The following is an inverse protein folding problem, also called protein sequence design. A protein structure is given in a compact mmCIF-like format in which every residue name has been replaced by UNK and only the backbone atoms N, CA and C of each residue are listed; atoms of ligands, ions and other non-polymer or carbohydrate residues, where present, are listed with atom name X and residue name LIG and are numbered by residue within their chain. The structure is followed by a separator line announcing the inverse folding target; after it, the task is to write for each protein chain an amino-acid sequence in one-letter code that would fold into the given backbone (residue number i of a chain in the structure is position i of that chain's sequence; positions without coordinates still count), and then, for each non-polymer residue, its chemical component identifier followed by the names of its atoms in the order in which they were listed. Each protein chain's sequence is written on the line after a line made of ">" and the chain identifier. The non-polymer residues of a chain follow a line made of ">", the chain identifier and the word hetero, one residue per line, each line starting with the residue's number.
data_IF_080431272982
#
_entry.id   IF_080431272982
#
_cell.length_a   1.000
_cell.length_b   1.000
_cell.length_c   1.000
_cell.angle_alpha   90.00
_cell.angle_beta   90.00
_cell.angle_gamma   90.00
#
_symmetry.space_group_name_H-M   'P 1'
#
loop_
_entity.id
_entity.type
_entity.pdbx_description
1 polymer ?
#
# COMPACT_ATOMS: atom_id res chain seq x y z
N UNK A 1 10.39 -1.37 -12.80
CA UNK A 1 9.28 -2.27 -13.25
C UNK A 1 8.29 -1.38 -14.29
N UNK A 2 8.67 -0.48 -14.80
CA UNK A 2 8.04 0.19 -16.23
C UNK A 2 8.73 0.29 -17.03
N UNK A 3 10.05 0.44 -16.61
CA UNK A 3 11.15 0.67 -18.22
C UNK A 3 11.20 -0.83 -18.75
N UNK A 4 11.37 -2.00 -18.05
CA UNK A 4 11.41 -2.93 -18.83
C UNK A 4 9.60 -3.49 -19.59
N UNK A 5 8.57 -3.43 -18.94
CA UNK A 5 7.59 -3.65 -19.68
C UNK A 5 6.97 -2.16 -20.87
N UNK A 6 7.52 -1.36 -20.58
CA UNK A 6 7.49 -0.42 -21.87
C UNK A 6 8.18 -0.83 -23.48
N UNK A 7 9.72 -1.15 -23.12
CA UNK A 7 10.27 -2.06 -24.18
C UNK A 7 9.65 -3.06 -24.52
N UNK A 8 9.15 -3.95 -23.75
CA UNK A 8 9.02 -4.93 -23.92
C UNK A 8 7.22 -5.13 -24.63
N UNK A 9 6.29 -4.17 -24.70
CA UNK A 9 5.18 -3.56 -25.82
C UNK A 9 5.74 -2.79 -26.99
N UNK A 10 7.22 -2.39 -27.10
CA UNK A 10 7.41 -2.07 -28.71
C UNK A 10 7.52 -3.82 -29.20
N UNK A 11 8.40 -4.11 -28.82
CA UNK A 11 8.78 -5.63 -29.15
C UNK A 11 7.79 -7.03 -29.16
N UNK A 12 6.89 -6.97 -28.60
CA UNK A 12 5.72 -8.17 -28.23
C UNK A 12 4.34 -7.55 -28.63
N UNK A 13 3.32 -7.37 -29.57
CA UNK A 13 2.31 -6.99 -29.92
C UNK A 13 0.85 -7.62 -29.28
N UNK A 14 0.32 -7.75 -28.57
CA UNK A 14 -0.57 -8.25 -27.51
C UNK A 14 0.17 -8.85 -26.28
N UNK A 15 1.03 -8.34 -25.55
CA UNK A 15 1.71 -8.49 -24.76
C UNK A 15 0.66 -8.04 -23.33
N UNK A 16 0.65 -9.18 -22.24
CA UNK A 16 -0.67 -8.96 -20.81
C UNK A 16 0.54 -8.66 -20.32
N UNK A 17 0.67 -6.90 -19.23
CA UNK A 17 1.68 -6.58 -18.53
C UNK A 17 0.01 -6.05 -17.17
N UNK A 18 0.47 -5.17 -16.20
CA UNK A 18 -0.49 -4.64 -15.34
C UNK A 18 -0.24 -3.42 -15.68
N UNK A 19 -0.85 -2.88 -14.89
CA UNK A 19 -1.13 -1.29 -15.33
C UNK A 19 -2.17 -0.72 -16.31
N UNK A 20 -1.45 0.20 -17.10
CA UNK A 20 -2.58 0.55 -18.48
C UNK A 20 -1.67 0.85 -19.59
N UNK A 21 -2.36 1.27 -20.39
CA UNK A 21 -2.00 1.36 -22.17
C UNK A 21 -0.71 2.97 -21.80
N UNK A 22 -0.59 3.44 -20.92
CA UNK A 22 0.35 4.48 -20.96
C UNK A 22 0.96 4.10 -20.00
N UNK A 23 1.00 3.27 -18.88
CA UNK A 23 1.77 3.22 -17.42
C UNK A 23 1.55 1.40 -17.23
N UNK A 24 2.66 0.94 -18.10
CA UNK A 24 2.85 -0.81 -18.25
C UNK A 24 3.55 -0.84 -16.79
N UNK A 25 3.47 -1.74 -15.88
CA UNK A 25 4.71 -2.37 -15.35
C UNK A 25 4.44 -3.81 -14.79
N UNK A 26 5.49 -3.96 -14.82
CA UNK A 26 5.55 -5.35 -14.10
C UNK A 26 5.94 -5.84 -12.13
N UNK A 27 4.94 -6.91 -11.48
CA UNK A 27 5.30 -6.82 -10.29
C UNK A 27 6.52 -6.93 -9.99
N UNK A 28 7.14 -6.36 -9.06
CA UNK A 28 8.42 -6.30 -8.40
C UNK A 28 8.76 -7.67 -8.19
N UNK A 29 9.55 -8.94 -8.05
CA UNK A 29 9.90 -9.89 -7.85
C UNK A 29 8.88 -10.66 -7.82
N UNK A 30 8.95 -11.88 -6.64
CA UNK A 30 7.23 -12.30 -6.86
C UNK A 30 6.12 -11.94 -5.64
N UNK A 31 6.47 -10.54 -5.61
CA UNK A 31 5.03 -10.37 -4.96
C UNK A 31 3.73 -10.63 -5.23
N UNK A 32 3.00 -9.97 -4.89
CA UNK A 32 1.54 -9.71 -5.73
C UNK A 32 1.25 -8.88 -6.31
N UNK A 33 0.15 -9.05 -7.18
CA UNK A 33 -0.11 -8.21 -7.93
C UNK A 33 -0.49 -6.90 -7.26
N UNK A 34 -0.67 -5.66 -7.57
CA UNK A 34 -0.88 -4.38 -7.02
C UNK A 34 -2.58 -4.94 -7.02
N UNK A 35 -3.50 -4.64 -5.68
CA UNK A 35 -4.92 -4.38 -5.71
C UNK A 35 -5.53 -6.01 -5.04
N UNK A 36 -4.75 -7.18 -5.54
CA UNK A 36 -5.07 -8.55 -5.29
C UNK A 36 -5.34 -8.66 -4.25
N UNK A 37 -5.53 -8.35 -2.96
CA UNK A 37 -5.99 -8.75 -1.89
C UNK A 37 -5.32 -7.19 -0.46
N UNK A 38 -6.45 -6.80 0.35
CA UNK A 38 -6.97 -5.66 1.08
C UNK A 38 -6.50 -6.60 2.77
N UNK A 39 -6.84 -7.74 2.50
CA UNK A 39 -6.35 -8.61 3.89
C UNK A 39 -4.93 -9.12 4.04
N UNK A 40 -4.10 -8.49 5.10
CA UNK A 40 -2.47 -8.62 5.27
C UNK A 40 -2.79 -10.08 5.79
N UNK A 41 -3.59 -11.08 6.63
CA UNK A 41 -3.54 -11.98 6.73
C UNK A 41 -3.47 -12.80 5.17
N UNK A 42 -4.33 -12.83 4.39
CA UNK A 42 -4.28 -13.22 3.13
C UNK A 42 -3.00 -13.06 2.39
N UNK A 43 -2.09 -11.94 2.49
CA UNK A 43 -1.01 -11.66 1.85
C UNK A 43 0.26 -12.29 2.51
N UNK A 44 0.39 -12.82 3.69
CA UNK A 44 1.30 -13.21 4.24
C UNK A 44 1.02 -14.40 3.81
N UNK A 45 -0.10 -15.32 3.71
CA UNK A 45 -0.13 -16.96 3.80
C UNK A 45 0.38 -17.12 2.38
N UNK A 46 0.26 -15.77 1.65
CA UNK A 46 0.06 -16.22 0.07
C UNK A 46 1.89 -16.29 -0.55
N UNK A 47 2.48 -15.37 0.64
CA UNK A 47 4.10 -14.89 0.35
C UNK A 47 4.63 -16.02 0.96
N UNK A 48 4.43 -16.61 1.98
CA UNK A 48 5.18 -16.88 2.99
C UNK A 48 6.60 -18.03 2.14
N UNK A 49 5.77 -19.23 1.81
CA UNK A 49 6.10 -19.79 1.29
C UNK A 49 7.42 -19.58 0.07
N UNK A 50 7.06 -18.61 -1.08
CA UNK A 50 7.97 -18.03 -1.62
C UNK A 50 8.68 -17.09 -1.23
N UNK A 51 8.81 -15.93 -0.29
CA UNK A 51 9.47 -15.17 0.47
C UNK A 51 10.41 -15.80 0.88
N UNK A 52 10.67 -16.84 1.68
CA UNK A 52 11.45 -17.54 2.66
C UNK A 52 12.44 -18.33 2.10
N UNK A 53 12.43 -18.31 0.21
CA UNK A 53 13.15 -18.96 -0.98
C UNK A 53 14.08 -17.66 -1.03
N UNK A 54 14.22 -16.97 -1.16
CA UNK A 54 14.65 -15.31 -1.23
C UNK A 54 16.03 -15.34 0.18
N UNK A 55 17.20 -15.84 -0.57
CA UNK A 55 18.50 -15.65 0.76
C UNK A 55 19.22 -14.38 0.62
N UNK A 56 18.93 -14.11 -0.40
CA UNK A 56 19.76 -12.90 -1.01
C UNK A 56 19.29 -11.31 -0.17
N UNK A 57 18.02 -11.78 0.33
CA UNK A 57 17.11 -10.54 1.12
C UNK A 57 16.04 -10.25 -0.12
N UNK A 58 14.23 -10.18 1.17
CA UNK A 58 13.45 -9.27 0.82
C UNK A 58 12.82 -9.01 1.67
N UNK A 59 11.89 -8.29 1.36
CA UNK A 59 10.33 -8.06 2.26
C UNK A 59 9.22 -7.47 1.17
N UNK A 60 8.29 -7.92 2.41
CA UNK A 60 6.93 -7.90 1.83
C UNK A 60 6.73 -6.95 2.34
N UNK A 61 5.60 -6.00 1.55
CA UNK A 61 4.74 -5.04 1.97
C UNK A 61 3.52 -5.20 2.41
N UNK A 62 2.99 -4.74 3.61
CA UNK A 62 1.49 -4.98 3.74
C UNK A 62 1.27 -3.35 3.44
N UNK A 63 0.20 -3.11 2.73
CA UNK A 63 -0.30 -1.90 2.47
C UNK A 63 -1.71 -1.87 2.99
N UNK A 64 -1.86 -1.25 4.33
CA UNK A 64 -3.12 -1.09 5.14
C UNK A 64 -4.16 -0.09 4.58
N UNK A 65 -5.36 -0.06 3.44
CA UNK A 65 -6.09 0.93 3.01
C UNK A 65 -6.34 1.64 4.24
N UNK A 66 -6.54 1.50 5.29
CA UNK A 66 -7.42 1.98 6.64
C UNK A 66 -6.14 2.17 7.81
N UNK A 67 -6.63 3.33 8.19
CA UNK A 67 -5.37 3.68 9.40
C UNK A 67 -5.20 2.26 10.59
N UNK A 68 -4.07 2.43 11.12
CA UNK A 68 -3.93 1.73 11.91
C UNK A 68 -4.56 1.99 13.31
N UNK A 69 -5.59 1.38 13.87
CA UNK A 69 -5.99 2.16 14.45
C UNK A 69 -5.59 2.81 15.80
N UNK A 70 -4.48 1.72 16.55
CA UNK A 70 -3.91 2.57 17.36
C UNK A 70 -1.93 2.12 17.46
N UNK A 71 -1.29 2.14 18.00
CA UNK A 71 0.12 1.64 18.49
C UNK A 71 0.29 -0.16 18.57
N UNK A 72 -0.85 0.15 19.69
CA UNK A 72 -0.89 -1.38 20.12
C UNK A 72 -1.52 -2.33 18.81
N UNK A 73 -2.38 -2.33 18.09
CA UNK A 73 -3.07 -2.72 16.84
C UNK A 73 -2.06 -3.21 16.00
N UNK A 74 -1.10 -2.11 15.90
CA UNK A 74 0.14 -2.60 14.96
C UNK A 74 1.00 -3.19 15.57
N UNK A 75 1.57 -3.07 17.11
CA UNK A 75 2.37 -4.09 17.69
C UNK A 75 1.62 -5.56 17.58
N UNK A 76 0.57 -5.93 17.72
CA UNK A 76 -0.29 -7.11 17.83
C UNK A 76 -0.25 -7.54 15.92
N UNK A 77 -0.58 -6.61 14.80
CA UNK A 77 -0.12 -6.99 13.85
C UNK A 77 1.27 -7.78 13.52
N UNK A 78 2.68 -7.23 14.08
CA UNK A 78 3.97 -7.57 13.74
C UNK A 78 4.03 -8.61 14.57
N UNK A 79 3.97 -8.83 15.74
CA UNK A 79 3.97 -9.90 16.67
C UNK A 79 2.97 -11.15 15.93
N UNK A 80 1.92 -11.10 15.56
CA UNK A 80 1.04 -11.94 14.68
C UNK A 80 2.13 -12.14 13.89
N UNK A 81 2.37 -11.61 13.15
CA UNK A 81 2.99 -11.92 11.45
C UNK A 81 4.12 -12.83 11.79
N UNK A 82 5.06 -11.91 12.65
CA UNK A 82 6.17 -12.63 12.63
C UNK A 82 7.01 -14.18 13.85
N UNK A 83 5.48 -14.24 14.23
CA UNK A 83 5.37 -15.43 15.04
C UNK A 83 4.46 -16.56 14.47
N UNK A 84 3.76 -16.03 13.37
CA UNK A 84 3.08 -17.69 12.93
C UNK A 84 3.38 -17.50 11.73
N UNK A 85 4.02 -16.61 10.94
CA UNK A 85 4.75 -17.04 9.30
C UNK A 85 6.51 -17.15 9.61
N UNK A 86 7.13 -17.27 8.46
CA UNK A 86 8.70 -17.55 8.32
C UNK A 86 9.39 -16.45 7.50
N UNK A 87 8.94 -15.62 6.95
CA UNK A 87 8.93 -14.02 6.15
C UNK A 87 10.20 -13.65 7.47
N UNK A 88 11.07 -13.13 6.91
CA UNK A 88 12.07 -12.73 8.00
C UNK A 88 11.75 -11.08 7.91
N UNK A 89 11.17 -10.52 6.75
CA UNK A 89 11.15 -9.01 6.82
C UNK A 89 9.98 -8.58 6.08
N UNK A 90 9.26 -7.83 7.10
CA UNK A 90 7.82 -7.25 6.70
C UNK A 90 8.00 -5.29 6.76
N UNK A 91 7.30 -4.83 6.15
CA UNK A 91 6.39 -3.39 6.64
C UNK A 91 5.47 -3.36 6.67
N UNK A 92 4.77 -2.61 7.75
CA UNK A 92 3.48 -2.14 7.61
C UNK A 92 2.95 -0.67 7.12
N UNK A 93 2.67 -0.37 6.06
CA UNK A 93 2.59 0.94 5.61
C UNK A 93 0.84 1.59 5.53
N UNK A 94 0.50 2.15 6.38
CA UNK A 94 -0.88 3.07 6.64
C UNK A 94 -1.29 3.96 5.35
N UNK A 95 -2.27 3.91 5.27
CA UNK A 95 -2.42 5.02 4.17
C UNK A 95 -2.86 6.35 5.24
N UNK A 96 -2.32 7.77 4.67
CA UNK A 96 -2.39 8.88 4.92
C UNK A 96 -2.92 10.14 4.15
N UNK A 97 -2.96 11.00 4.26
CA UNK A 97 -3.25 12.89 3.78
C UNK A 97 -2.21 13.29 4.73
N UNK A 98 -1.91 14.53 3.81
CA UNK A 98 -0.93 15.47 4.59
C UNK A 98 -1.51 16.88 4.10
N UNK A 99 -2.01 17.42 4.73
CA UNK A 99 -2.66 19.02 4.85
C UNK A 99 -1.58 19.93 4.83
N UNK A 100 -1.43 21.21 4.50
CA UNK A 100 -0.14 21.80 5.09
C UNK A 100 -0.58 22.44 5.79
N UNK A 101 -1.61 22.80 6.42
CA UNK A 101 -2.29 23.22 7.54
C UNK A 101 -2.29 22.48 8.86
N UNK A 102 -2.86 21.30 8.66
CA UNK A 102 -2.84 20.80 9.47
C UNK A 102 -2.65 19.51 9.57
N UNK A 103 -1.59 19.05 8.98
CA UNK A 103 -0.35 17.76 8.86
C UNK A 103 -1.06 16.81 8.46
N UNK A 104 -0.47 15.61 9.36
CA UNK A 104 -1.39 13.91 9.19
C UNK A 104 -2.59 14.05 9.21
N UNK A 105 -3.17 13.06 8.58
CA UNK A 105 -4.38 12.92 8.17
C UNK A 105 -4.73 11.48 8.29
N UNK A 106 -5.52 10.75 8.72
CA UNK A 106 -5.70 9.44 8.95
C UNK A 106 -6.17 9.07 7.49
N UNK A 107 -6.23 8.00 6.77
CA UNK A 107 -6.68 7.42 5.23
C UNK A 107 -6.58 8.27 4.28
N UNK A 108 -7.05 8.10 3.24
CA UNK A 108 -7.44 8.98 1.81
C UNK A 108 -8.08 10.38 1.78
N UNK A 109 -7.55 11.24 1.59
CA UNK A 109 -8.82 12.72 1.71
C UNK A 109 -8.00 13.29 0.47
N UNK A 110 -8.86 13.38 -0.31
CA UNK A 110 -8.25 14.33 -1.56
C UNK A 110 -9.03 16.18 -0.72
N UNK A 111 -9.49 16.00 -0.75
CA UNK A 111 -9.61 17.41 0.70
C UNK A 111 -9.51 17.55 1.94
N UNK A 112 -8.78 18.19 2.70
CA UNK A 112 -8.79 17.96 3.95
C UNK A 112 -9.81 18.47 4.70
N UNK A 113 -10.70 17.51 5.72
CA UNK A 113 -11.93 17.64 6.46
C UNK A 113 -11.89 18.43 7.13
N UNK A 114 -10.95 19.10 7.75
CA UNK A 114 -10.46 19.77 9.13
C UNK A 114 -10.33 21.16 8.27
N UNK A 115 -10.09 21.37 7.45
CA UNK A 115 -9.69 22.43 6.52
C UNK A 115 -11.35 22.66 6.01
N UNK A 116 -12.58 22.28 5.67
CA UNK A 116 -13.21 21.91 4.77
C UNK A 116 -14.47 22.42 6.30
N UNK A 117 -14.64 21.75 8.01
CA UNK A 117 -14.97 22.55 8.66
C UNK A 117 -15.17 23.66 8.95
N UNK A 118 -13.94 24.12 8.95
CA UNK A 118 -13.13 25.69 9.34
C UNK A 118 -13.83 26.66 8.25
N UNK A 119 -13.81 26.29 7.08
CA UNK A 119 -14.85 27.16 6.31
C UNK A 119 -16.13 27.20 6.14
N UNK A 120 -16.96 25.99 6.49
CA UNK A 120 -17.89 26.08 6.54
C UNK A 120 -18.36 27.07 7.97
N UNK A 121 -17.76 26.68 9.24
CA UNK A 121 -18.26 27.22 10.68
C UNK A 121 -17.98 29.09 10.16
N UNK A 122 -16.97 29.14 9.51
CA UNK A 122 -16.72 30.63 9.09
C UNK A 122 -17.61 31.48 7.88
N UNK A 123 -18.56 30.47 6.94
CA UNK A 123 -20.06 30.94 6.42
C UNK A 123 -20.61 31.08 7.48
N UNK A 124 -21.28 29.89 8.20
CA UNK A 124 -21.98 30.13 9.47
C UNK A 124 -22.07 31.50 9.96
N UNK A 125 -21.08 31.73 10.51
CA UNK A 125 -20.60 33.08 11.42
C UNK A 125 -20.60 34.63 10.44
N UNK A 126 -20.86 35.00 9.45
CA UNK A 126 -21.48 35.49 8.81
C UNK A 126 -22.52 36.05 8.33
N UNK A 127 -23.48 35.36 8.81
CA UNK A 127 -25.24 35.30 8.92
C UNK A 127 -25.61 35.57 10.20
#
# INVERSE_FOLDING_TARGET
>A
TYRFAREDRKRWPGILQAGTAEQPYYTNSSQLPVGFTDDPFEALLRQDDLQTRYTGGTVLHLYMRERISTPEACRQLVRTALTRFRLPYITVTPTFSICPKHGYLAGEHEFCPKCDEELLARRGQAH
#
